data_IF_854949136286
#
_entry.id   IF_854949136286
#
_cell.length_a   1.000
_cell.length_b   1.000
_cell.length_c   1.000
_cell.angle_alpha   90.00
_cell.angle_beta   90.00
_cell.angle_gamma   90.00
#
_symmetry.space_group_name_H-M   'P 1'
#
loop_
_entity.id
_entity.type
_entity.pdbx_description
1 polymer ?
#
# COMPACT_ATOMS: atom_id res chain seq x y z
N UNK A 1 -4.52 -23.82 -7.63
CA UNK A 1 -2.85 -22.84 -7.80
C UNK A 1 -2.77 -21.83 -6.32
N UNK A 2 -3.88 -21.57 -5.90
CA UNK A 2 -2.75 -20.90 -4.85
C UNK A 2 -1.79 -21.45 -3.73
N UNK A 3 -1.79 -23.07 -3.41
CA UNK A 3 -1.34 -23.70 -2.57
C UNK A 3 -0.16 -24.13 -3.67
N UNK A 4 -0.79 -23.96 -4.74
CA UNK A 4 0.73 -24.82 -5.89
C UNK A 4 2.01 -23.74 -6.08
N UNK A 5 1.26 -22.48 -5.92
CA UNK A 5 2.35 -20.90 -6.33
C UNK A 5 2.68 -20.64 -4.96
N UNK A 6 1.91 -20.98 -3.64
CA UNK A 6 2.52 -20.86 -2.52
C UNK A 6 3.83 -21.79 -2.38
N UNK A 7 3.72 -22.62 -2.30
CA UNK A 7 4.51 -24.11 -2.09
C UNK A 7 5.35 -24.37 -2.81
N UNK A 8 5.60 -23.75 -4.08
CA UNK A 8 6.24 -24.80 -5.66
C UNK A 8 6.87 -23.20 -6.14
N UNK A 9 6.30 -22.11 -6.03
CA UNK A 9 6.39 -20.87 -6.88
C UNK A 9 6.05 -21.02 -7.95
N UNK A 10 5.30 -21.60 -7.94
CA UNK A 10 4.72 -22.17 -10.03
C UNK A 10 3.54 -21.59 -10.47
N UNK A 11 3.42 -20.51 -11.54
CA UNK A 11 2.80 -20.14 -11.89
C UNK A 11 2.29 -17.99 -12.10
N UNK A 12 1.27 -17.73 -12.56
CA UNK A 12 1.66 -15.90 -12.08
C UNK A 12 1.40 -15.56 -11.43
N UNK A 13 2.15 -14.78 -9.97
CA UNK A 13 1.78 -14.33 -9.19
C UNK A 13 0.62 -13.40 -8.99
N UNK A 14 0.63 -12.56 -9.81
CA UNK A 14 -0.85 -11.85 -10.45
C UNK A 14 -2.18 -12.90 -9.81
N UNK A 15 -2.06 -13.83 -10.93
CA UNK A 15 -3.24 -15.07 -10.17
C UNK A 15 -3.19 -15.49 -8.44
N UNK A 16 -2.21 -15.95 -7.88
CA UNK A 16 -1.88 -15.82 -6.85
C UNK A 16 -3.05 -14.67 -5.95
N UNK A 17 -2.39 -13.58 -6.03
CA UNK A 17 -2.75 -12.42 -5.43
C UNK A 17 -4.50 -12.25 -5.74
N UNK A 18 -4.74 -12.20 -6.65
CA UNK A 18 -6.45 -12.45 -7.00
C UNK A 18 -6.95 -13.46 -6.55
N UNK A 19 -6.34 -14.47 -6.56
CA UNK A 19 -6.34 -15.81 -5.96
C UNK A 19 -7.33 -15.61 -4.50
N UNK A 20 -6.21 -14.54 -4.02
CA UNK A 20 -6.06 -14.92 -2.70
C UNK A 20 -7.39 -14.19 -2.40
N UNK A 21 -7.57 -13.17 -3.03
CA UNK A 21 -8.86 -12.18 -2.29
C UNK A 21 -10.27 -13.20 -2.23
N UNK A 22 -10.67 -13.79 -3.51
CA UNK A 22 -11.66 -14.87 -4.19
C UNK A 22 -11.85 -15.86 -2.87
N UNK A 23 -10.45 -16.30 -2.92
CA UNK A 23 -10.20 -17.22 -1.24
C UNK A 23 -10.70 -16.57 -0.04
N UNK A 24 -10.33 -15.17 0.37
CA UNK A 24 -10.82 -14.54 1.50
C UNK A 24 -12.63 -14.46 1.68
N UNK A 25 -12.99 -14.23 0.29
CA UNK A 25 -14.36 -14.30 0.24
C UNK A 25 -15.18 -15.58 0.49
N UNK A 26 -14.55 -16.26 0.11
CA UNK A 26 -15.28 -17.83 0.46
C UNK A 26 -14.93 -18.14 1.63
N UNK A 27 -14.08 -17.94 2.36
CA UNK A 27 -13.17 -18.05 3.56
C UNK A 27 -14.79 -17.42 4.49
N UNK A 28 -14.79 -16.03 4.26
CA UNK A 28 -16.07 -15.19 4.58
C UNK A 28 -17.64 -15.63 4.83
N UNK A 29 -17.82 -16.59 3.64
CA UNK A 29 -19.05 -17.24 3.18
C UNK A 29 -18.92 -18.75 4.50
N UNK A 30 -18.20 -19.31 4.22
CA UNK A 30 -17.84 -20.81 5.44
C UNK A 30 -18.26 -20.27 6.66
N UNK A 31 -17.31 -19.16 7.29
CA UNK A 31 -17.66 -18.61 8.57
C UNK A 31 -18.86 -17.98 8.86
N UNK A 32 -19.34 -17.30 7.75
CA UNK A 32 -20.94 -17.01 8.29
C UNK A 32 -21.70 -18.04 8.04
N UNK A 33 -21.32 -19.49 7.31
CA UNK A 33 -21.99 -20.73 7.41
C UNK A 33 -22.07 -21.40 8.63
N UNK A 34 -20.88 -21.20 9.35
CA UNK A 34 -20.23 -21.88 10.59
C UNK A 34 -20.90 -21.35 11.51
N UNK A 35 -20.75 -19.70 11.66
CA UNK A 35 -21.60 -18.96 12.80
C UNK A 35 -23.18 -19.30 12.72
N UNK A 36 -23.64 -19.52 11.93
CA UNK A 36 -25.35 -19.90 11.95
C UNK A 36 -25.05 -21.65 12.11
N UNK A 37 -24.17 -22.81 11.98
CA UNK A 37 -24.61 -24.00 12.94
C UNK A 37 -24.06 -23.37 14.27
N UNK A 38 -23.35 -22.32 14.99
CA UNK A 38 -22.78 -22.61 16.10
C UNK A 38 -24.05 -21.41 16.93
N UNK A 39 -24.40 -20.79 16.36
CA UNK A 39 -26.04 -20.28 16.42
C UNK A 39 -27.13 -21.00 17.16
N UNK A 40 -27.09 -22.19 16.39
CA UNK A 40 -28.14 -23.61 16.81
C UNK A 40 -27.94 -24.49 17.87
N UNK A 41 -26.57 -24.44 18.26
CA UNK A 41 -26.46 -25.35 19.33
C UNK A 41 -27.06 -25.45 20.42
N UNK A 42 -27.77 -26.06 21.09
CA UNK A 42 -28.64 -26.37 22.24
C UNK A 42 -27.60 -27.23 23.24
N UNK A 43 -27.59 -26.55 24.27
CA UNK A 43 -27.55 -27.50 25.72
C UNK A 43 -28.02 -28.83 25.73
N UNK A 44 -27.23 -29.81 26.07
CA UNK A 44 -28.33 -31.27 26.04
C UNK A 44 -28.60 -30.98 27.71
N UNK A 45 -30.07 -31.75 27.51
CA UNK A 45 -30.73 -31.77 28.43
C UNK A 45 -30.62 -31.98 30.52
N UNK A 46 -29.70 -32.58 30.14
CA UNK A 46 -29.06 -32.72 31.37
C UNK A 46 -28.13 -31.99 31.90
N UNK A 47 -27.52 -31.34 31.44
CA UNK A 47 -26.25 -29.98 31.50
C UNK A 47 -26.88 -28.74 32.02
N UNK A 48 -28.17 -28.40 31.09
CA UNK A 48 -29.37 -27.29 31.48
C UNK A 48 -29.86 -27.61 32.76
N UNK A 49 -30.19 -28.46 33.53
CA UNK A 49 -30.90 -29.24 34.64
C UNK A 49 -29.27 -28.59 35.77
N UNK A 50 -28.76 -28.94 35.17
CA UNK A 50 -26.95 -28.25 36.52
C UNK A 50 -27.36 -27.35 36.72
N UNK A 51 -27.04 -26.69 35.62
CA UNK A 51 -26.43 -25.20 35.24
C UNK A 51 -27.56 -23.79 35.78
N UNK A 52 -28.58 -24.66 36.48
CA UNK A 52 -29.86 -23.60 36.85
C UNK A 52 -30.19 -22.37 36.28
N UNK A 53 -29.72 -22.28 34.96
CA UNK A 53 -29.43 -20.24 34.52
C UNK A 53 -29.86 -20.66 33.09
N UNK A 54 -31.29 -20.58 33.15
CA UNK A 54 -32.26 -20.67 31.84
C UNK A 54 -32.33 -19.46 30.81
N UNK A 55 -32.21 -18.53 31.30
CA UNK A 55 -31.25 -17.69 30.08
C UNK A 55 -30.30 -17.91 28.73
N UNK A 56 -29.33 -18.61 30.01
CA UNK A 56 -27.42 -18.67 29.85
C UNK A 56 -27.96 -19.73 28.78
N UNK A 57 -28.96 -20.85 29.16
CA UNK A 57 -28.84 -22.43 28.41
C UNK A 57 -29.90 -22.11 27.16
N UNK A 58 -30.81 -21.48 27.14
CA UNK A 58 -31.82 -21.16 25.89
C UNK A 58 -31.05 -20.50 24.61
N UNK A 59 -29.94 -19.58 25.47
CA UNK A 59 -28.83 -18.39 23.92
C UNK A 59 -27.72 -19.19 24.13
N UNK A 60 -27.01 -20.46 24.51
CA UNK A 60 -25.68 -20.63 24.18
C UNK A 60 -25.21 -20.73 22.38
N UNK A 61 -25.90 -20.85 21.98
CA UNK A 61 -25.31 -20.64 20.44
C UNK A 61 -25.13 -19.03 20.56
N UNK A 62 -25.87 -18.33 20.49
CA UNK A 62 -25.84 -17.06 20.11
C UNK A 62 -24.79 -16.46 21.24
N UNK A 63 -24.56 -16.67 22.67
CA UNK A 63 -23.41 -16.59 23.32
C UNK A 63 -22.06 -16.80 22.70
N UNK A 64 -22.13 -17.88 22.33
CA UNK A 64 -20.62 -18.63 20.86
C UNK A 64 -20.75 -17.87 20.40
N UNK A 65 -21.77 -17.19 19.95
CA UNK A 65 -21.44 -16.05 18.52
C UNK A 65 -20.93 -14.87 18.98
N UNK A 66 -21.19 -14.62 19.84
CA UNK A 66 -20.51 -12.99 20.00
C UNK A 66 -19.43 -13.26 20.44
N UNK A 67 -18.76 -14.05 21.76
CA UNK A 67 -17.42 -14.48 22.18
C UNK A 67 -16.59 -14.67 20.41
N UNK A 68 -17.26 -15.76 19.60
CA UNK A 68 -16.15 -15.76 18.54
C UNK A 68 -16.06 -14.64 17.78
N UNK A 69 -17.62 -13.76 17.35
CA UNK A 69 -16.81 -12.34 16.81
C UNK A 69 -15.96 -11.72 17.61
N UNK A 70 -16.24 -11.52 19.52
CA UNK A 70 -15.44 -10.41 20.46
C UNK A 70 -14.28 -11.10 20.19
N UNK A 71 -13.80 -12.38 19.90
CA UNK A 71 -12.36 -12.94 19.92
C UNK A 71 -11.66 -12.61 18.37
N UNK A 72 -12.57 -12.55 17.03
CA UNK A 72 -11.65 -11.88 16.23
C UNK A 72 -11.95 -10.65 16.12
N UNK A 73 -12.48 -9.87 16.59
CA UNK A 73 -12.06 -8.55 16.69
C UNK A 73 -10.95 -8.21 17.42
N UNK A 74 -11.02 -8.81 18.74
CA UNK A 74 -9.76 -8.65 19.89
C UNK A 74 -8.38 -8.64 18.72
N UNK A 75 -8.36 -10.05 18.13
CA UNK A 75 -7.17 -10.63 17.38
C UNK A 75 -6.85 -9.85 16.54
N UNK A 76 -7.84 -9.56 15.39
CA UNK A 76 -7.74 -8.80 13.96
C UNK A 76 -7.58 -7.49 14.19
N UNK A 77 -8.34 -6.53 15.24
CA UNK A 77 -8.28 -4.96 15.10
C UNK A 77 -6.69 -4.98 15.38
N UNK A 78 -5.62 -5.46 16.73
CA UNK A 78 -4.72 -4.87 16.84
C UNK A 78 -3.72 -5.34 16.02
N UNK A 79 -3.00 -6.59 14.98
CA UNK A 79 -2.85 -6.88 14.32
C UNK A 79 -2.81 -6.27 12.67
N UNK A 80 -4.11 -5.62 12.68
CA UNK A 80 -4.11 -5.05 11.64
C UNK A 80 -4.51 -3.43 11.22
N UNK A 81 -4.83 -2.67 12.66
CA UNK A 81 -4.93 -1.51 13.09
C UNK A 81 -3.79 -0.14 12.41
N UNK A 82 -2.88 -0.79 12.94
CA UNK A 82 -1.16 -0.16 11.93
C UNK A 82 -0.43 -0.20 10.72
N UNK A 83 -1.63 -1.48 10.03
CA UNK A 83 -0.86 -1.83 8.54
C UNK A 83 -0.96 -0.73 8.26
N UNK A 84 0.25 0.05 7.64
CA UNK A 84 0.30 0.96 6.26
C UNK A 84 -0.35 0.88 5.32
N UNK A 85 -1.51 1.15 5.10
CA UNK A 85 -2.48 0.77 3.80
C UNK A 85 -1.62 1.85 2.91
N UNK A 86 -1.54 1.47 1.77
CA UNK A 86 -1.22 2.31 0.26
C UNK A 86 -0.66 4.09 0.92
N UNK A 87 -0.55 4.56 1.35
CA UNK A 87 0.33 5.94 1.34
C UNK A 87 1.35 5.95 0.44
N UNK A 88 1.27 5.78 -0.71
CA UNK A 88 2.40 6.49 -1.62
C UNK A 88 2.82 7.44 -1.47
N UNK A 89 2.11 8.25 -1.13
CA UNK A 89 2.27 9.70 -0.92
C UNK A 89 1.28 10.27 0.21
N UNK A 90 2.39 11.12 1.28
CA UNK A 90 1.15 11.54 1.91
C UNK A 90 0.69 13.07 1.93
N UNK A 91 0.40 13.95 2.69
CA UNK A 91 -0.30 15.44 2.23
C UNK A 91 0.84 15.98 1.99
N UNK A 92 2.61 16.15 2.68
CA UNK A 92 3.26 16.77 2.45
C UNK A 92 3.98 16.60 0.74
N UNK A 93 3.64 15.04 0.64
CA UNK A 93 3.96 14.74 -1.00
C UNK A 93 3.26 15.40 -2.07
N UNK A 94 1.97 15.71 -1.56
CA UNK A 94 0.54 16.02 -2.20
C UNK A 94 0.72 17.58 -2.35
N UNK A 95 1.09 18.35 -1.14
CA UNK A 95 1.26 19.86 -1.03
C UNK A 95 2.47 20.48 -2.33
N UNK A 96 3.67 19.69 -2.13
CA UNK A 96 4.72 19.56 -2.45
C UNK A 96 4.51 19.08 -4.57
N UNK A 97 3.91 18.59 -4.56
CA UNK A 97 2.88 18.07 -6.20
C UNK A 97 2.20 19.20 -6.77
N UNK A 98 1.69 19.21 -5.68
CA UNK A 98 0.33 20.59 -6.23
C UNK A 98 1.06 22.04 -6.32
N UNK A 99 1.72 22.17 -5.55
CA UNK A 99 3.34 23.48 -5.69
C UNK A 99 3.74 23.42 -7.17
N UNK A 100 4.37 22.31 -7.31
CA UNK A 100 4.92 21.95 -8.65
C UNK A 100 4.42 21.97 -9.91
N UNK A 101 2.99 21.90 -9.79
CA UNK A 101 1.90 21.85 -11.07
C UNK A 101 1.77 23.57 -10.96
N UNK A 102 1.60 24.33 -10.44
CA UNK A 102 1.08 25.85 -9.97
C UNK A 102 2.79 26.46 -10.35
N UNK A 103 3.25 26.11 -10.01
CA UNK A 103 4.70 27.09 -10.19
C UNK A 103 5.86 26.73 -10.81
N UNK A 104 6.07 25.63 -11.52
CA UNK A 104 7.14 25.14 -12.52
C UNK A 104 6.68 25.05 -13.65
N UNK A 105 7.22 25.99 -14.21
CA UNK A 105 7.04 26.59 -15.91
C UNK A 105 7.10 25.46 -16.98
N UNK A 106 6.81 25.49 -18.61
CA UNK A 106 6.44 24.42 -19.00
C UNK A 106 8.09 24.11 -19.44
N UNK A 107 9.10 24.44 -19.28
CA UNK A 107 10.60 24.23 -19.61
C UNK A 107 10.62 22.99 -19.39
N UNK A 108 9.77 22.95 -17.65
CA UNK A 108 10.65 21.67 -16.81
C UNK A 108 9.72 20.63 -17.11
N UNK A 109 10.28 19.52 -18.11
CA UNK A 109 8.78 18.62 -18.10
C UNK A 109 8.79 17.36 -17.81
N UNK A 110 9.99 16.73 -17.06
CA UNK A 110 9.96 15.44 -16.74
C UNK A 110 10.89 15.48 -15.17
N UNK A 111 10.54 14.83 -14.58
CA UNK A 111 10.72 14.23 -12.89
C UNK A 111 11.38 12.73 -12.86
N UNK A 112 12.52 12.95 -11.99
CA UNK A 112 13.08 12.21 -10.80
C UNK A 112 12.67 11.88 -9.77
N UNK A 113 12.32 10.92 -8.84
CA UNK A 113 11.49 11.04 -7.93
C UNK A 113 11.69 9.46 -7.32
N UNK A 114 11.28 9.06 -6.08
CA UNK A 114 10.99 7.65 -6.03
C UNK A 114 9.66 7.18 -6.71
N UNK A 115 9.88 6.07 -7.69
CA UNK A 115 9.11 5.57 -8.15
C UNK A 115 8.20 4.94 -7.91
N UNK A 116 7.81 4.66 -6.74
CA UNK A 116 6.21 4.74 -5.99
C UNK A 116 5.59 5.85 -5.94
N UNK A 117 6.15 7.06 -5.89
CA UNK A 117 5.24 8.20 -5.67
C UNK A 117 5.39 8.70 -7.21
N UNK A 118 5.91 8.33 -8.44
CA UNK A 118 5.67 8.18 -9.65
C UNK A 118 4.21 8.59 -10.63
N UNK A 119 3.66 7.51 -10.06
CA UNK A 119 1.91 7.49 -10.68
C UNK A 119 1.04 8.84 -10.06
N UNK A 120 1.65 9.23 -9.28
CA UNK A 120 0.91 10.39 -7.92
C UNK A 120 1.21 11.23 -8.67
N UNK A 121 2.35 11.73 -8.74
CA UNK A 121 3.00 12.72 -9.40
C UNK A 121 2.68 12.92 -10.65
N UNK A 122 2.68 12.24 -11.81
CA UNK A 122 2.20 12.32 -13.02
C UNK A 122 0.57 12.88 -13.14
N UNK A 123 0.14 12.63 -12.21
CA UNK A 123 -1.49 12.68 -12.08
C UNK A 123 -1.71 14.20 -11.26
N UNK A 124 -1.03 14.50 -10.37
CA UNK A 124 -0.78 15.70 -10.26
C UNK A 124 -0.19 16.55 -10.79
N UNK A 125 0.65 16.51 -10.99
CA UNK A 125 1.52 17.72 -11.69
C UNK A 125 1.39 18.16 -13.26
N UNK A 126 1.20 16.74 -13.90
CA UNK A 126 0.92 16.69 -15.37
C UNK A 126 2.51 16.13 -16.14
N UNK A 127 3.03 16.39 -15.46
CA UNK A 127 4.91 16.25 -15.75
C UNK A 127 5.53 14.74 -15.97
N UNK A 128 5.93 14.76 -16.93
CA UNK A 128 6.90 13.22 -17.24
C UNK A 128 7.30 12.72 -15.96
N UNK A 129 7.94 11.44 -15.68
CA UNK A 129 8.26 10.78 -14.69
C UNK A 129 9.34 10.18 -15.62
N UNK A 130 10.62 9.94 -14.70
CA UNK A 130 12.01 9.01 -15.50
C UNK A 130 11.23 7.80 -15.65
N UNK A 131 10.76 7.04 -14.42
CA UNK A 131 10.66 5.69 -14.56
C UNK A 131 9.37 5.74 -13.42
N UNK A 132 8.53 4.57 -13.28
CA UNK A 132 7.55 4.69 -12.42
C UNK A 132 7.50 2.98 -12.07
N UNK A 133 6.81 2.69 -10.84
CA UNK A 133 6.81 0.85 -10.75
C UNK A 133 4.89 0.61 -10.79
N UNK A 134 4.66 -0.09 -11.69
CA UNK A 134 3.84 -0.49 -12.01
C UNK A 134 2.80 -2.07 -11.03
N UNK A 135 4.25 -2.74 -11.66
CA UNK A 135 3.65 -4.26 -10.76
C UNK A 135 4.75 -4.92 -9.81
N UNK A 136 5.86 -4.09 -10.46
CA UNK A 136 7.25 -4.62 -10.02
C UNK A 136 8.47 -3.97 -10.23
N UNK A 137 9.83 -3.74 -9.66
CA UNK A 137 10.90 -3.17 -9.91
C UNK A 137 11.62 -3.49 -10.89
N UNK A 138 11.90 -2.30 -11.87
CA UNK A 138 12.44 -2.68 -13.28
C UNK A 138 14.12 -2.34 -13.24
N UNK A 139 14.91 -2.59 -13.99
CA UNK A 139 16.67 -1.99 -13.76
C UNK A 139 16.37 -0.29 -13.77
N UNK A 140 15.66 0.68 -14.13
CA UNK A 140 15.41 1.81 -14.08
C UNK A 140 14.73 2.82 -13.10
N UNK A 141 14.03 1.61 -12.71
CA UNK A 141 13.38 1.95 -10.93
C UNK A 141 14.55 2.28 -9.99
N UNK A 142 15.50 0.64 -9.87
CA UNK A 142 16.83 0.95 -9.10
C UNK A 142 17.40 1.99 -9.54
N UNK A 143 17.88 1.79 -10.46
CA UNK A 143 18.89 3.36 -11.29
C UNK A 143 18.47 4.66 -10.47
N UNK A 144 17.15 4.81 -10.41
CA UNK A 144 16.21 5.81 -10.19
C UNK A 144 17.05 6.28 -8.14
N UNK A 145 16.45 5.25 -7.67
CA UNK A 145 16.61 5.20 -6.36
C UNK A 145 17.86 5.78 -5.92
N UNK A 146 18.84 4.84 -6.80
CA UNK A 146 20.60 4.97 -6.47
C UNK A 146 20.68 6.12 -6.38
N UNK A 147 20.09 6.95 -7.88
CA UNK A 147 20.38 8.28 -8.14
C UNK A 147 20.25 9.26 -6.97
N UNK A 148 19.23 8.89 -6.75
CA UNK A 148 18.44 9.62 -5.52
C UNK A 148 19.23 9.42 -4.07
N UNK A 149 19.35 8.33 -3.59
CA UNK A 149 20.53 7.73 -2.61
C UNK A 149 21.63 8.37 -2.48
N UNK A 150 22.51 8.22 -3.77
CA UNK A 150 23.75 8.96 -4.07
C UNK A 150 24.37 10.52 -3.46
N UNK A 151 22.58 11.31 -3.59
CA UNK A 151 22.74 12.72 -3.41
C UNK A 151 22.41 13.64 -4.57
N UNK A 152 22.03 12.89 -5.63
CA UNK A 152 21.40 13.38 -7.13
C UNK A 152 22.64 14.12 -7.60
N UNK A 153 23.44 13.56 -7.71
CA UNK A 153 24.98 14.46 -7.81
C UNK A 153 25.38 14.27 -9.44
N UNK A 154 25.15 13.04 -10.42
CA UNK A 154 25.31 13.00 -11.63
C UNK A 154 24.12 13.66 -12.16
N UNK A 155 24.55 15.26 -12.86
CA UNK A 155 23.91 15.99 -14.00
C UNK A 155 24.39 15.32 -15.36
N UNK A 156 25.40 14.23 -16.04
CA UNK A 156 25.39 13.88 -16.79
C UNK A 156 24.24 12.58 -17.27
N UNK A 157 23.51 12.27 -15.75
CA UNK A 157 21.94 11.39 -16.39
C UNK A 157 20.96 12.00 -15.97
N UNK A 158 20.71 13.30 -15.48
CA UNK A 158 19.43 14.10 -15.67
C UNK A 158 19.63 14.51 -17.27
N UNK A 159 21.14 15.11 -17.33
CA UNK A 159 20.66 15.35 -19.16
C UNK A 159 21.06 14.46 -20.29
N UNK A 160 21.47 13.00 -19.88
CA UNK A 160 21.02 12.40 -21.05
C UNK A 160 19.47 11.30 -20.89
N UNK A 161 19.00 11.33 -19.28
CA UNK A 161 17.57 11.09 -19.29
C UNK A 161 16.57 12.27 -19.54
N UNK A 162 16.83 13.38 -19.78
CA UNK A 162 15.79 14.57 -20.25
C UNK A 162 15.46 15.17 -18.82
N UNK A 163 15.89 14.42 -17.83
CA UNK A 163 15.21 15.10 -16.17
C UNK A 163 15.84 16.27 -15.85
N UNK A 164 14.36 17.47 -15.18
CA UNK A 164 14.95 18.63 -15.78
C UNK A 164 14.45 19.22 -13.77
N UNK A 165 13.97 17.80 -13.12
CA UNK A 165 13.25 18.14 -11.89
C UNK A 165 13.02 17.02 -10.86
N UNK A 166 13.40 17.36 -10.14
CA UNK A 166 13.71 16.60 -8.70
C UNK A 166 13.32 16.67 -7.75
N UNK A 167 12.42 15.20 -6.70
CA UNK A 167 11.87 15.57 -6.04
C UNK A 167 11.79 14.62 -5.17
N UNK A 168 12.74 14.68 -3.73
CA UNK A 168 13.69 14.15 -2.64
C UNK A 168 13.42 14.73 -1.55
N UNK A 169 13.44 13.55 -0.35
CA UNK A 169 13.39 14.06 0.85
C UNK A 169 15.18 13.80 1.16
N UNK A 170 15.82 13.16 0.29
CA UNK A 170 17.12 12.94 0.92
C UNK A 170 17.90 14.37 0.34
N UNK A 171 19.18 14.26 1.09
CA UNK A 171 20.33 15.34 1.13
C UNK A 171 20.69 15.13 -1.05
N UNK A 172 20.71 16.71 -1.25
CA UNK A 172 21.35 16.88 -2.64
C UNK A 172 22.53 17.69 -2.48
N UNK A 173 23.39 17.07 -3.67
CA UNK A 173 24.58 17.27 -3.57
C UNK A 173 25.09 17.70 -4.77
N UNK A 174 24.12 18.05 -5.77
CA UNK A 174 24.30 19.18 -7.01
C UNK A 174 24.46 20.33 -7.49
N UNK A 175 25.37 20.64 -7.46
CA UNK A 175 25.94 22.18 -7.84
C UNK A 175 24.86 22.93 -9.00
N UNK A 176 24.45 22.07 -10.03
CA UNK A 176 23.66 22.63 -11.07
C UNK A 176 22.43 22.17 -10.63
N UNK A 177 21.76 22.06 -9.63
CA UNK A 177 20.50 22.33 -8.90
C UNK A 177 20.32 23.29 -8.50
N UNK A 178 18.90 23.95 -8.09
CA UNK A 178 18.47 25.22 -7.52
C UNK A 178 17.53 24.48 -6.38
N UNK A 179 16.90 24.38 -5.37
CA UNK A 179 16.43 24.26 -4.57
C UNK A 179 15.23 25.57 -4.48
N UNK A 180 14.07 24.97 -5.09
CA UNK A 180 13.15 26.15 -5.23
C UNK A 180 11.76 25.81 -4.10
N UNK A 181 11.79 24.74 -3.50
CA UNK A 181 10.48 24.71 -2.45
C UNK A 181 11.40 23.30 -1.99
N UNK A 182 10.93 22.95 -0.56
CA UNK A 182 11.12 21.83 0.37
C UNK A 182 10.98 20.76 -0.63
N UNK A 183 12.29 20.02 -0.95
CA UNK A 183 12.35 18.86 -1.29
C UNK A 183 12.36 18.68 -3.06
N UNK A 184 12.25 20.11 -3.61
CA UNK A 184 11.76 20.54 -4.89
C UNK A 184 13.12 20.93 -5.63
N UNK A 185 13.93 20.19 -6.07
CA UNK A 185 14.62 20.51 -7.47
C UNK A 185 14.68 21.06 -8.80
N UNK A 186 15.43 21.88 -9.01
CA UNK A 186 15.38 22.31 -10.76
C UNK A 186 16.90 22.00 -10.97
N UNK A 187 17.12 21.71 -12.54
CA UNK A 187 17.68 21.96 -13.32
C UNK A 187 18.34 23.30 -14.12
N UNK A 188 19.05 23.95 -13.19
CA UNK A 188 19.58 25.96 -13.58
C UNK A 188 19.45 25.66 -15.24
N UNK A 189 19.77 24.95 -16.21
CA UNK A 189 19.82 25.04 -17.64
C UNK A 189 18.74 24.49 -18.42
N UNK A 190 17.51 24.44 -17.82
CA UNK A 190 16.39 24.05 -18.41
C UNK A 190 14.96 24.92 -18.44
N UNK A 191 15.88 26.45 -17.92
CA UNK A 191 14.94 28.20 -18.60
C UNK A 191 15.04 28.27 -20.04
#
# INVERSE_FOLDING_TARGET
MLVAFFTFRYGLSIMYERGLIYMMLMVGIVAGAGLVGVKNLSLPVKLTAWLRAPIITQNVGKFLCLVLIGLTLAIGIPDRQDTPYYYMIDSEDYEAFAWIRDNVKEGYEKAVLDPWKATAFKAITGKNVYTRIHAFPRPSDEEASKFLEEGSSDTTFLRENGISIIYTEGEVHNPDLIEVGENIYLLKEAE
#
